data_IF_879586029830
#
_entry.id   IF_879586029830
#
_cell.length_a   1.000
_cell.length_b   1.000
_cell.length_c   1.000
_cell.angle_alpha   90.00
_cell.angle_beta   90.00
_cell.angle_gamma   90.00
#
_symmetry.space_group_name_H-M   'P 1'
#
loop_
_entity.id
_entity.type
_entity.pdbx_description
1 polymer ?
#
# COMPACT_ATOMS: atom_id res chain seq x y z
N UNK A 1 28.73 -1.57 3.75
CA UNK A 1 28.67 -0.38 3.05
C UNK A 1 27.22 0.01 3.69
N UNK A 2 27.17 1.73 4.03
CA UNK A 2 26.40 2.44 4.32
C UNK A 2 25.36 2.87 3.90
N UNK A 3 23.66 2.57 4.10
CA UNK A 3 22.96 2.74 3.55
C UNK A 3 21.75 3.59 4.02
N UNK A 4 21.40 4.87 3.94
CA UNK A 4 20.64 5.68 4.15
C UNK A 4 19.27 5.52 3.96
N UNK A 5 18.20 5.57 4.27
CA UNK A 5 16.59 5.31 4.20
C UNK A 5 16.23 6.53 4.36
N UNK A 6 15.22 7.13 3.88
CA UNK A 6 14.32 8.62 3.99
C UNK A 6 12.82 7.83 3.76
N UNK A 7 11.68 7.63 4.68
CA UNK A 7 10.34 7.62 4.36
C UNK A 7 9.95 8.12 5.87
N UNK A 8 8.47 7.90 5.20
CA UNK A 8 7.54 8.37 6.47
C UNK A 8 5.78 8.29 6.09
N UNK A 9 5.32 8.88 7.20
CA UNK A 9 3.69 9.06 6.84
C UNK A 9 2.92 7.93 6.93
N UNK A 10 3.03 7.19 6.22
CA UNK A 10 2.27 6.12 5.92
C UNK A 10 2.56 4.68 5.69
N UNK A 11 2.07 3.73 6.45
CA UNK A 11 2.47 2.46 5.75
C UNK A 11 3.06 1.59 4.51
N UNK A 12 2.28 2.44 3.17
CA UNK A 12 2.29 2.52 2.53
C UNK A 12 3.67 2.81 1.57
N UNK A 13 4.43 3.70 2.08
CA UNK A 13 5.92 4.13 2.26
C UNK A 13 6.96 3.05 3.03
N UNK A 14 6.16 3.07 4.49
CA UNK A 14 7.43 2.67 5.45
C UNK A 14 7.75 0.59 5.36
N UNK A 15 6.85 0.27 4.93
CA UNK A 15 6.91 -0.80 4.91
C UNK A 15 7.61 -1.69 3.75
N UNK A 16 7.62 -1.22 2.25
CA UNK A 16 8.62 -1.30 1.20
C UNK A 16 9.78 -1.15 1.45
N UNK A 17 10.24 0.25 1.91
CA UNK A 17 11.47 0.72 2.94
C UNK A 17 12.18 -0.46 3.89
N UNK A 18 11.33 -0.87 4.52
CA UNK A 18 11.56 -1.88 5.60
C UNK A 18 12.32 -3.50 5.07
N UNK A 19 11.01 -3.77 4.09
CA UNK A 19 11.13 -4.86 3.47
C UNK A 19 12.81 -4.69 2.59
N UNK A 20 12.83 -3.70 1.63
CA UNK A 20 14.18 -3.83 1.15
C UNK A 20 15.19 -3.68 1.85
N UNK A 21 15.54 -2.80 2.89
CA UNK A 21 16.55 -2.73 4.07
C UNK A 21 16.52 -4.12 4.64
N UNK A 22 15.93 -4.69 5.03
CA UNK A 22 15.62 -5.97 5.70
C UNK A 22 16.44 -7.52 4.45
N UNK A 23 15.97 -6.91 3.38
CA UNK A 23 17.04 -7.87 2.58
C UNK A 23 18.49 -6.91 2.29
N UNK A 24 18.47 -6.26 2.29
CA UNK A 24 19.77 -5.62 2.26
C UNK A 24 20.64 -6.04 3.06
N UNK A 25 20.30 -6.29 4.83
CA UNK A 25 21.14 -6.78 6.01
C UNK A 25 21.05 -8.09 5.71
N UNK A 26 19.92 -9.34 5.18
CA UNK A 26 20.50 -10.61 5.03
C UNK A 26 21.30 -10.59 4.03
N UNK A 27 21.53 -10.01 2.89
CA UNK A 27 22.68 -10.65 2.23
C UNK A 27 23.73 -9.96 2.45
N UNK A 28 23.78 -8.59 2.89
CA UNK A 28 24.94 -8.19 3.22
C UNK A 28 25.03 -7.68 4.90
N UNK A 29 25.44 -8.75 5.82
CA UNK A 29 25.18 -8.51 7.59
C UNK A 29 26.13 -7.88 7.89
N UNK A 30 26.95 -6.91 7.18
CA UNK A 30 28.19 -6.29 7.67
C UNK A 30 27.57 -4.67 7.20
N UNK A 31 26.58 -4.34 7.19
CA UNK A 31 26.10 -3.12 6.38
C UNK A 31 25.33 -2.37 7.67
N UNK A 32 25.55 -0.96 7.46
CA UNK A 32 25.11 -0.29 8.16
C UNK A 32 23.93 0.31 7.47
N UNK A 33 22.80 0.16 8.21
CA UNK A 33 21.40 0.75 7.85
C UNK A 33 20.91 1.98 8.74
N UNK A 34 20.83 3.21 8.29
CA UNK A 34 19.91 4.10 8.65
C UNK A 34 18.83 4.79 8.58
N UNK A 35 17.70 4.87 9.29
CA UNK A 35 16.62 5.26 8.52
C UNK A 35 16.41 7.07 9.31
N UNK A 36 15.55 7.57 8.79
CA UNK A 36 15.45 8.66 8.70
C UNK A 36 13.72 9.11 8.45
N UNK A 37 13.36 9.73 9.35
CA UNK A 37 11.68 9.80 9.73
C UNK A 37 11.37 11.01 10.60
N UNK A 38 10.30 11.48 10.88
CA UNK A 38 9.63 12.26 11.52
C UNK A 38 9.29 12.05 13.03
N UNK A 39 9.72 12.28 14.16
CA UNK A 39 9.30 11.75 15.33
C UNK A 39 8.13 10.97 15.83
N UNK A 40 6.50 11.65 15.25
CA UNK A 40 5.41 11.65 15.99
C UNK A 40 4.50 10.68 14.52
N UNK A 41 5.13 9.97 13.97
CA UNK A 41 4.38 9.54 12.89
C UNK A 41 4.47 7.64 12.81
N UNK A 42 4.87 7.11 12.01
CA UNK A 42 4.03 5.35 11.99
C UNK A 42 5.78 5.12 12.09
N UNK A 43 6.48 5.39 11.49
CA UNK A 43 7.98 5.57 10.77
C UNK A 43 8.81 4.94 12.57
N UNK A 44 8.57 6.30 13.30
CA UNK A 44 8.93 6.12 14.68
C UNK A 44 9.13 5.07 15.49
N UNK A 45 7.83 4.16 15.18
CA UNK A 45 7.45 3.24 15.85
C UNK A 45 7.89 1.81 15.13
N UNK A 46 7.60 1.38 13.59
CA UNK A 46 7.71 0.45 12.83
C UNK A 46 9.54 0.38 12.63
N UNK A 47 10.16 1.32 12.15
CA UNK A 47 11.11 1.32 12.08
C UNK A 47 12.27 0.59 13.12
N UNK A 48 12.14 1.46 14.18
CA UNK A 48 12.97 0.29 15.14
C UNK A 48 12.55 -0.86 16.16
N UNK A 49 11.04 -0.91 15.94
CA UNK A 49 10.82 -2.22 15.63
C UNK A 49 11.39 -3.08 14.87
N UNK A 50 11.52 -3.09 13.51
CA UNK A 50 12.16 -3.84 12.91
C UNK A 50 13.48 -4.11 12.99
N UNK A 51 14.20 -3.28 14.76
CA UNK A 51 15.51 -3.67 14.45
C UNK A 51 16.81 -2.69 13.63
N UNK A 52 16.36 -1.65 12.84
CA UNK A 52 16.91 -0.45 12.31
C UNK A 52 17.28 0.51 13.27
N UNK A 53 18.72 1.21 13.27
CA UNK A 53 18.80 2.15 13.37
C UNK A 53 17.69 3.90 12.91
N UNK A 54 17.54 4.85 13.70
CA UNK A 54 16.26 5.90 13.48
C UNK A 54 17.07 6.77 14.01
N UNK A 55 16.78 8.30 13.12
CA UNK A 55 17.17 9.39 13.54
C UNK A 55 15.59 10.37 12.69
N UNK A 56 15.70 11.43 13.21
CA UNK A 56 14.30 12.02 13.06
C UNK A 56 14.83 13.78 12.81
N UNK A 57 13.97 13.72 11.70
CA UNK A 57 13.75 15.62 11.29
C UNK A 57 12.11 16.06 11.81
N UNK A 58 12.31 17.30 12.15
CA UNK A 58 11.09 18.13 11.93
C UNK A 58 10.92 18.43 10.75
N UNK A 59 9.62 17.85 9.97
CA UNK A 59 9.02 18.48 8.81
C UNK A 59 7.67 18.23 8.97
N UNK A 60 6.88 18.69 8.45
CA UNK A 60 5.12 18.80 7.97
C UNK A 60 5.10 19.15 6.33
N UNK A 61 3.95 18.04 5.95
CA UNK A 61 3.47 18.93 4.57
C UNK A 61 2.41 19.85 5.00
N UNK A 62 2.60 20.97 3.56
CA UNK A 62 2.00 22.14 3.58
C UNK A 62 0.53 21.72 3.48
N UNK A 63 -0.11 22.73 4.13
CA UNK A 63 -1.80 22.69 4.00
C UNK A 63 -2.08 22.93 2.57
N UNK A 64 -3.32 22.18 2.31
CA UNK A 64 -3.59 22.77 0.81
C UNK A 64 -4.88 23.37 1.24
N UNK A 65 -4.91 24.47 1.66
CA UNK A 65 -5.79 25.36 2.22
C UNK A 65 -5.81 26.99 2.36
N UNK A 66 -6.45 27.79 1.86
CA UNK A 66 -6.19 29.64 1.84
C UNK A 66 -7.15 30.14 2.99
N UNK A 67 -7.45 29.22 3.90
CA UNK A 67 -7.72 30.30 5.33
C UNK A 67 -6.42 30.51 5.90
N UNK A 68 -6.55 31.64 6.64
CA UNK A 68 -5.65 32.54 7.26
C UNK A 68 -4.80 31.45 8.37
N UNK A 69 -5.26 30.76 9.30
CA UNK A 69 -4.64 29.82 9.78
C UNK A 69 -3.53 29.09 9.09
N UNK A 70 -3.87 28.71 7.99
CA UNK A 70 -3.21 27.79 7.26
C UNK A 70 -1.95 28.11 6.08
N UNK A 71 -2.42 29.09 6.26
CA UNK A 71 -0.98 30.79 5.23
C UNK A 71 -0.68 30.85 6.42
N UNK A 72 -0.39 31.19 7.90
CA UNK A 72 0.56 31.49 9.29
C UNK A 72 0.90 29.79 9.17
N UNK A 73 0.14 28.81 9.46
CA UNK A 73 0.99 27.32 9.46
C UNK A 73 1.95 27.13 8.31
N UNK A 74 1.87 27.76 6.90
CA UNK A 74 2.57 27.16 6.00
C UNK A 74 3.59 28.12 5.69
N UNK A 75 3.94 28.97 6.45
CA UNK A 75 4.90 29.96 6.73
C UNK A 75 5.72 29.40 7.56
N UNK A 76 5.36 28.99 8.86
CA UNK A 76 6.27 28.15 9.89
C UNK A 76 6.52 27.00 9.47
N UNK A 77 5.60 26.09 8.11
CA UNK A 77 6.59 24.91 7.32
C UNK A 77 7.58 25.37 6.31
N UNK A 78 7.42 26.52 5.87
CA UNK A 78 8.78 27.00 5.25
C UNK A 78 10.40 27.49 6.13
N UNK A 79 10.13 27.37 7.72
CA UNK A 79 11.21 27.68 8.24
C UNK A 79 11.92 26.26 8.87
N UNK A 80 10.81 25.40 8.92
CA UNK A 80 10.92 24.04 8.89
C UNK A 80 11.53 22.72 7.60
N UNK A 81 11.30 23.69 6.45
CA UNK A 81 11.88 22.87 5.81
C UNK A 81 13.51 23.33 5.40
N UNK A 82 13.66 24.59 6.16
CA UNK A 82 14.98 25.08 5.60
C UNK A 82 15.88 24.41 7.09
N UNK A 83 15.20 24.59 8.07
CA UNK A 83 15.82 23.44 9.58
C UNK A 83 15.59 21.83 8.68
N UNK A 84 15.34 21.29 8.20
CA UNK A 84 14.88 19.68 8.13
C UNK A 84 16.04 19.50 7.22
N UNK A 85 16.64 20.57 6.12
CA UNK A 85 17.53 20.59 5.34
C UNK A 85 18.60 20.63 5.75
N UNK A 86 18.92 21.77 6.85
CA UNK A 86 20.38 21.77 7.95
C UNK A 86 20.28 20.37 8.72
N UNK A 87 19.26 19.52 9.27
CA UNK A 87 19.57 18.60 10.08
C UNK A 87 19.52 17.36 9.05
N UNK A 88 18.68 17.38 8.00
CA UNK A 88 19.28 16.47 6.97
C UNK A 88 20.67 16.44 6.36
N UNK A 89 21.40 17.74 6.12
CA UNK A 89 22.97 17.57 6.18
C UNK A 89 23.71 17.40 7.28
N UNK A 90 23.63 17.55 8.51
CA UNK A 90 23.81 16.81 9.18
C UNK A 90 24.27 15.48 9.42
N UNK A 91 22.59 15.15 9.43
CA UNK A 91 22.69 13.53 9.36
C UNK A 91 23.46 12.28 8.41
N UNK A 92 23.32 13.35 7.26
CA UNK A 92 24.25 12.46 5.85
C UNK A 92 25.91 12.57 6.21
N UNK A 93 26.31 13.78 6.25
CA UNK A 93 27.71 13.86 6.67
C UNK A 93 28.16 13.48 7.57
N UNK A 94 27.26 13.25 8.56
CA UNK A 94 27.82 12.41 10.16
C UNK A 94 28.04 10.78 9.90
N UNK A 95 26.66 10.55 9.36
CA UNK A 95 26.69 8.98 8.67
C UNK A 95 27.95 8.68 7.71
N UNK A 96 28.10 9.74 6.52
CA UNK A 96 28.61 9.19 5.62
C UNK A 96 28.01 8.03 4.67
N UNK A 97 26.79 8.32 4.25
CA UNK A 97 26.50 6.87 3.31
C UNK A 97 26.85 6.76 1.95
N UNK A 98 27.22 5.60 1.71
CA UNK A 98 27.53 5.50 -0.12
C UNK A 98 26.14 5.78 -1.08
N UNK A 99 25.09 5.20 -0.03
CA UNK A 99 24.02 5.99 -1.06
C UNK A 99 22.27 6.32 -0.48
N UNK A 100 21.88 6.90 -0.59
CA UNK A 100 21.06 7.50 0.14
C UNK A 100 19.86 7.41 -1.12
N UNK A 101 18.27 6.74 -0.37
CA UNK A 101 17.02 6.23 -0.47
C UNK A 101 15.79 6.78 0.31
N UNK A 102 15.29 7.56 -0.82
CA UNK A 102 13.71 7.71 -0.29
C UNK A 102 12.84 6.90 -0.97
N UNK A 103 12.18 6.51 -0.10
CA UNK A 103 10.50 5.99 -0.13
C UNK A 103 9.57 6.51 -0.54
N UNK A 104 9.19 7.91 -0.17
CA UNK A 104 7.95 8.78 -0.63
C UNK A 104 7.98 9.75 1.36
N UNK A 105 6.84 9.95 1.16
CA UNK A 105 6.77 10.85 2.23
C UNK A 105 7.38 12.06 2.71
N UNK A 106 6.91 13.24 3.61
CA UNK A 106 7.65 14.08 3.46
C UNK A 106 8.75 14.96 3.64
N UNK A 107 9.77 13.70 4.20
CA UNK A 107 10.70 13.51 5.13
C UNK A 107 11.67 12.90 3.53
N UNK A 108 11.65 12.34 2.42
CA UNK A 108 12.28 11.97 1.29
C UNK A 108 12.75 13.73 0.73
N UNK A 109 12.06 14.14 0.67
CA UNK A 109 12.40 15.70 0.36
C UNK A 109 13.86 16.35 0.61
N UNK A 110 13.40 16.97 1.85
CA UNK A 110 14.88 16.97 1.99
C UNK A 110 16.01 16.49 2.42
N UNK A 111 15.73 15.48 2.57
CA UNK A 111 17.11 14.36 3.04
C UNK A 111 17.72 14.18 1.25
N UNK A 112 16.94 13.50 0.16
CA UNK A 112 17.02 13.33 -0.63
C UNK A 112 17.63 14.76 -1.68
N UNK A 113 17.00 15.68 -1.30
CA UNK A 113 17.64 16.78 -2.04
C UNK A 113 18.98 17.46 -1.29
N UNK A 114 19.26 17.35 -0.02
CA UNK A 114 20.18 17.77 0.55
C UNK A 114 21.36 16.62 0.23
N UNK A 115 20.84 14.99 -0.17
CA UNK A 115 21.96 14.31 -0.66
C UNK A 115 22.55 14.55 -2.38
N UNK A 116 21.68 14.59 -3.08
CA UNK A 116 21.87 15.57 -4.38
C UNK A 116 22.84 16.86 -4.40
N UNK A 117 22.38 17.81 -3.66
CA UNK A 117 23.53 18.93 -3.44
C UNK A 117 24.75 19.03 -2.92
N UNK A 118 24.83 17.51 -2.16
CA UNK A 118 25.92 17.00 -1.74
C UNK A 118 26.57 16.31 -2.46
N UNK A 119 26.70 15.28 -3.62
CA UNK A 119 26.75 14.99 -4.26
C UNK A 119 26.73 13.29 -3.83
N UNK A 120 26.20 13.00 -3.25
CA UNK A 120 26.02 11.66 -2.57
C UNK A 120 25.06 10.81 -3.45
N UNK A 121 25.04 9.17 -3.85
CA UNK A 121 24.92 8.12 -4.66
C UNK A 121 23.03 8.54 -4.00
N UNK A 122 21.81 8.89 -5.06
CA UNK A 122 21.09 8.78 -4.21
C UNK A 122 19.77 8.36 -5.46
N UNK A 123 18.56 7.84 -4.67
CA UNK A 123 17.29 7.23 -5.73
C UNK A 123 16.02 7.67 -4.89
N UNK A 124 15.14 7.28 -5.41
CA UNK A 124 13.93 7.30 -4.82
C UNK A 124 12.79 5.83 -5.28
N UNK A 125 11.94 5.71 -5.14
CA UNK A 125 10.63 4.66 -5.52
C UNK A 125 9.46 5.60 -5.26
N UNK A 126 8.38 5.11 -6.32
CA UNK A 126 7.88 5.67 -6.37
C UNK A 126 6.73 4.34 -6.53
N UNK A 127 5.48 4.59 -5.61
CA UNK A 127 4.51 3.41 -5.21
C UNK A 127 3.29 3.80 -5.99
N UNK A 128 3.38 4.57 -6.72
CA UNK A 128 1.76 5.05 -7.19
C UNK A 128 1.96 4.97 -8.83
N UNK A 129 1.03 4.61 -9.46
CA UNK A 129 1.06 5.29 -10.99
C UNK A 129 1.10 6.43 -10.80
N UNK A 130 0.20 7.74 -10.24
CA UNK A 130 0.57 9.13 -9.90
C UNK A 130 1.28 9.59 -9.41
N UNK A 131 2.71 9.76 -9.69
CA UNK A 131 3.82 10.02 -8.70
C UNK A 131 3.40 11.38 -7.40
N UNK A 132 3.47 11.42 -6.20
CA UNK A 132 3.29 12.51 -5.28
C UNK A 132 4.60 13.70 -5.62
N UNK A 133 3.97 14.55 -5.41
CA UNK A 133 4.93 16.38 -5.98
C UNK A 133 6.40 15.99 -5.57
N UNK A 134 6.89 15.39 -4.28
CA UNK A 134 8.16 15.53 -3.58
C UNK A 134 9.04 14.58 -4.76
N UNK A 135 8.15 13.05 -5.08
CA UNK A 135 8.90 12.56 -6.56
C UNK A 135 9.21 13.13 -7.44
N UNK A 136 8.14 13.83 -8.02
CA UNK A 136 8.26 14.50 -9.32
C UNK A 136 9.84 15.80 -9.14
N UNK A 137 9.98 16.16 -8.32
CA UNK A 137 10.95 17.01 -7.59
C UNK A 137 12.25 16.86 -7.78
N UNK A 138 12.16 15.68 -7.09
CA UNK A 138 13.07 14.63 -6.51
C UNK A 138 13.46 13.89 -8.11
N UNK A 139 12.82 13.29 -8.49
CA UNK A 139 13.23 12.71 -10.01
C UNK A 139 14.35 13.44 -10.86
N UNK A 140 14.22 14.88 -10.51
CA UNK A 140 14.96 15.85 -11.84
C UNK A 140 16.39 15.73 -11.10
N UNK A 141 16.92 15.34 -9.92
CA UNK A 141 17.98 15.14 -9.29
C UNK A 141 19.04 14.35 -8.93
N UNK A 142 18.17 13.01 -8.87
CA UNK A 142 18.24 11.78 -8.14
C UNK A 142 19.21 11.26 -9.30
N UNK A 143 19.98 9.68 -9.35
CA UNK A 143 20.56 9.35 -9.89
C UNK A 143 20.27 8.16 -10.58
N UNK A 144 18.76 8.00 -9.94
CA UNK A 144 17.92 6.19 -10.08
C UNK A 144 16.11 7.09 -10.14
N UNK A 145 15.80 6.89 -11.11
CA UNK A 145 14.22 6.94 -10.12
C UNK A 145 13.54 5.27 -10.19
N UNK A 146 13.43 4.25 -9.59
CA UNK A 146 12.57 3.18 -9.30
C UNK A 146 10.94 3.70 -9.07
N UNK A 147 9.99 2.60 -9.93
CA UNK A 147 8.47 2.73 -10.42
C UNK A 147 8.13 1.48 -9.91
N UNK A 148 6.61 1.30 -9.50
CA UNK A 148 6.01 0.12 -8.98
C UNK A 148 5.40 -0.10 -10.45
N UNK A 149 4.93 0.95 -11.15
CA UNK A 149 4.35 0.81 -12.62
C UNK A 149 4.59 1.57 -13.74
N UNK A 150 4.84 0.84 -15.01
CA UNK A 150 4.79 1.78 -16.34
C UNK A 150 4.04 3.00 -16.35
N UNK A 151 2.72 3.17 -15.69
CA UNK A 151 1.94 4.61 -15.71
C UNK A 151 3.18 5.45 -15.50
N UNK A 152 3.78 5.15 -14.09
CA UNK A 152 3.85 6.31 -13.42
C UNK A 152 5.13 7.53 -14.25
N UNK A 153 5.64 6.87 -15.22
CA UNK A 153 6.27 7.55 -16.20
C UNK A 153 6.15 8.19 -16.99
N UNK A 154 4.99 8.50 -17.16
CA UNK A 154 4.28 9.41 -17.95
C UNK A 154 3.83 10.90 -16.93
N UNK A 155 4.19 10.99 -15.58
CA UNK A 155 4.08 11.80 -14.86
C UNK A 155 5.70 12.20 -13.95
N UNK A 156 6.46 11.88 -14.64
CA UNK A 156 8.29 12.23 -14.31
C UNK A 156 8.66 12.93 -15.30
N UNK A 157 9.67 13.52 -15.06
CA UNK A 157 10.45 14.23 -15.63
C UNK A 157 12.01 13.95 -15.31
N UNK A 158 12.05 12.84 -15.24
CA UNK A 158 13.43 12.23 -14.42
C UNK A 158 15.01 12.69 -15.21
N UNK A 159 15.99 12.95 -14.57
CA UNK A 159 17.03 12.92 -15.40
C UNK A 159 17.46 11.80 -15.54
N UNK A 160 16.87 10.50 -15.22
CA UNK A 160 18.10 9.45 -16.18
C UNK A 160 16.10 8.57 -15.99
N UNK A 161 16.34 7.47 -17.09
CA UNK A 161 15.10 6.47 -17.98
C UNK A 161 14.80 5.77 -16.35
N UNK A 162 13.53 5.93 -15.89
CA UNK A 162 13.07 5.46 -14.61
C UNK A 162 12.71 3.72 -14.61
N UNK A 163 13.24 2.88 -13.59
CA UNK A 163 13.19 1.63 -13.75
C UNK A 163 11.68 1.54 -13.26
N UNK A 164 10.99 0.14 -14.09
CA UNK A 164 9.71 -0.68 -13.33
C UNK A 164 10.67 -1.36 -12.29
N UNK A 165 10.43 -1.99 -11.22
CA UNK A 165 10.88 -2.63 -10.10
C UNK A 165 9.90 -2.85 -9.38
N UNK A 166 8.61 -2.67 -9.36
CA UNK A 166 7.51 -3.31 -8.93
C UNK A 166 7.75 -2.61 -7.66
N UNK A 167 6.56 -3.27 -6.36
CA UNK A 167 6.36 -2.98 -4.91
C UNK A 167 6.42 -4.41 -4.28
N UNK A 168 7.38 -3.98 -3.38
CA UNK A 168 7.82 -5.20 -2.42
C UNK A 168 6.25 -5.79 -1.78
N UNK A 169 6.03 -6.75 -1.78
CA UNK A 169 4.87 -7.72 -1.77
C UNK A 169 5.53 -8.83 -0.28
N UNK A 170 4.73 -8.88 0.44
CA UNK A 170 4.96 -9.45 1.73
C UNK A 170 5.44 -11.34 1.24
N UNK A 171 6.51 -11.50 2.09
CA UNK A 171 7.15 -12.93 0.92
C UNK A 171 6.16 -13.89 1.47
N UNK A 172 4.96 -14.08 2.57
CA UNK A 172 4.12 -14.95 3.28
C UNK A 172 2.98 -15.56 2.34
N UNK A 173 2.28 -14.25 1.50
CA UNK A 173 1.62 -14.11 0.68
C UNK A 173 2.03 -15.01 -0.27
N UNK A 174 3.07 -15.42 -0.98
CA UNK A 174 3.07 -15.81 -2.23
C UNK A 174 3.74 -17.68 -1.34
N UNK A 175 3.40 -18.02 -0.47
CA UNK A 175 4.05 -19.28 0.34
C UNK A 175 2.90 -20.34 0.11
N UNK A 176 1.51 -19.68 0.20
CA UNK A 176 0.16 -20.74 0.17
C UNK A 176 -0.61 -20.81 -0.51
N UNK A 177 -1.06 -21.88 -0.78
CA UNK A 177 -1.68 -22.61 -1.99
C UNK A 177 -2.98 -22.03 -1.54
N UNK A 178 -4.10 -21.74 -2.42
CA UNK A 178 -5.50 -21.24 -2.60
C UNK A 178 -5.97 -22.63 -1.86
N UNK A 179 -5.96 -24.20 -2.05
CA UNK A 179 -6.43 -25.61 -1.28
C UNK A 179 -6.08 -25.21 0.21
N UNK A 180 -4.64 -24.71 0.66
CA UNK A 180 -4.35 -25.20 2.04
C UNK A 180 -5.10 -24.04 2.47
N UNK A 181 -4.92 -22.77 2.13
CA UNK A 181 -5.66 -21.47 2.63
C UNK A 181 -7.16 -21.84 2.67
N UNK A 182 -7.92 -22.35 1.92
CA UNK A 182 -9.18 -22.49 1.71
C UNK A 182 -9.47 -23.39 3.38
N UNK A 183 -8.33 -24.82 3.56
CA UNK A 183 -8.48 -25.88 3.89
C UNK A 183 -8.17 -25.45 5.69
N UNK A 184 -7.57 -23.75 6.03
CA UNK A 184 -7.44 -23.35 7.49
C UNK A 184 -8.36 -22.22 7.21
N UNK A 185 -9.47 -22.03 6.65
CA UNK A 185 -10.41 -21.16 6.67
C UNK A 185 -11.78 -22.15 7.04
N UNK A 186 -11.47 -23.53 6.93
CA UNK A 186 -12.71 -23.95 6.66
C UNK A 186 -13.91 -23.53 5.71
N UNK A 187 -12.95 -22.97 4.26
CA UNK A 187 -13.87 -23.09 3.39
C UNK A 187 -14.44 -23.86 2.54
N UNK A 188 -15.59 -24.26 2.30
CA UNK A 188 -15.35 -25.91 1.15
C UNK A 188 -14.91 -25.30 -0.68
N UNK A 189 -14.83 -26.13 -0.93
CA UNK A 189 -14.79 -25.72 -2.47
C UNK A 189 -15.81 -25.44 -3.26
N UNK A 190 -16.66 -25.94 -3.10
CA UNK A 190 -18.01 -25.65 -3.50
C UNK A 190 -18.49 -24.27 -3.65
N UNK A 191 -17.77 -23.54 -2.62
CA UNK A 191 -18.32 -21.98 -2.36
C UNK A 191 -17.48 -21.05 -2.87
N UNK A 192 -17.95 -19.62 -3.39
CA UNK A 192 -17.22 -18.42 -4.00
C UNK A 192 -16.63 -17.79 -2.42
N UNK A 193 -15.36 -17.49 -2.71
CA UNK A 193 -14.94 -16.62 -1.51
C UNK A 193 -14.97 -15.16 -2.00
N UNK A 194 -15.83 -14.54 -1.44
CA UNK A 194 -15.76 -12.83 -1.69
C UNK A 194 -15.23 -12.71 -0.56
N UNK A 195 -13.30 -11.83 -0.55
CA UNK A 195 -12.54 -10.74 0.59
C UNK A 195 -13.06 -9.53 0.01
N UNK A 196 -13.55 -8.96 0.89
CA UNK A 196 -13.54 -7.19 1.13
C UNK A 196 -12.59 -6.43 2.09
N UNK A 197 -12.04 -5.64 2.02
CA UNK A 197 -11.71 -4.42 2.79
C UNK A 197 -11.19 -3.16 2.45
N UNK A 198 -11.73 -2.48 3.78
CA UNK A 198 -11.50 -1.06 2.93
C UNK A 198 -9.84 -0.18 3.32
N UNK A 199 -8.94 -1.28 4.27
CA UNK A 199 -7.33 -0.72 4.67
C UNK A 199 -7.68 -1.13 5.97
N UNK A 200 -6.22 -0.86 6.91
CA UNK A 200 -6.28 -0.98 7.91
C UNK A 200 -7.19 -0.25 9.06
N UNK A 201 -7.48 0.46 8.36
CA UNK A 201 -8.70 1.96 8.93
C UNK A 201 -9.72 1.38 8.93
N UNK A 202 -10.37 0.66 7.77
CA UNK A 202 -11.53 0.71 7.27
C UNK A 202 -11.79 1.77 5.96
N UNK A 203 -13.13 1.79 5.37
CA UNK A 203 -13.78 2.73 4.53
C UNK A 203 -15.37 2.31 4.63
N UNK A 204 -15.79 3.42 5.59
CA UNK A 204 -16.98 3.62 6.01
C UNK A 204 -17.80 3.05 4.40
N UNK A 205 -17.95 4.41 3.16
CA UNK A 205 -18.48 4.14 1.84
C UNK A 205 -18.90 2.31 1.61
N UNK A 206 -17.41 1.73 1.72
CA UNK A 206 -17.24 0.15 1.20
C UNK A 206 -17.69 -0.33 2.19
N UNK A 207 -18.21 -0.55 4.01
CA UNK A 207 -18.65 -0.96 4.98
C UNK A 207 -20.01 -0.63 4.61
N UNK A 208 -20.56 0.51 4.46
CA UNK A 208 -21.92 0.78 3.87
C UNK A 208 -22.80 -0.16 3.08
N UNK A 209 -21.67 -0.25 1.65
CA UNK A 209 -22.45 -0.14 0.83
C UNK A 209 -22.08 -2.55 0.90
N UNK A 210 -21.28 -2.74 1.59
CA UNK A 210 -20.70 -3.80 1.78
C UNK A 210 -21.70 -4.73 2.80
N UNK A 211 -22.11 -4.23 3.99
CA UNK A 211 -23.09 -4.64 5.26
C UNK A 211 -24.63 -5.43 4.85
N UNK A 212 -25.35 -4.73 3.76
CA UNK A 212 -26.83 -5.10 3.40
C UNK A 212 -26.32 -6.93 2.24
N UNK A 213 -25.26 -6.49 1.70
CA UNK A 213 -24.74 -7.66 0.82
C UNK A 213 -24.60 -9.29 1.81
N UNK A 214 -23.58 -8.73 3.06
CA UNK A 214 -23.66 -9.94 3.97
C UNK A 214 -24.72 -10.03 3.86
N UNK A 215 -25.70 -9.33 4.77
CA UNK A 215 -26.97 -9.92 5.68
C UNK A 215 -27.64 -10.56 4.11
N UNK A 216 -27.80 -10.23 3.29
CA UNK A 216 -28.05 -11.17 2.19
C UNK A 216 -27.73 -12.99 2.13
N UNK A 217 -26.29 -12.65 2.09
CA UNK A 217 -25.47 -13.80 1.65
C UNK A 217 -25.29 -14.70 3.11
N UNK A 218 -25.79 -14.24 4.12
CA UNK A 218 -25.12 -15.23 5.32
C UNK A 218 -25.83 -16.39 4.84
N UNK A 219 -27.11 -16.98 4.34
CA UNK A 219 -27.53 -18.18 4.15
C UNK A 219 -27.28 -18.89 2.72
N UNK A 220 -26.12 -18.31 1.89
CA UNK A 220 -26.06 -18.32 0.39
C UNK A 220 -25.62 -19.78 0.51
N UNK A 221 -26.03 -20.55 -0.24
CA UNK A 221 -25.33 -22.02 -0.92
C UNK A 221 -24.13 -21.88 -1.51
N UNK A 222 -23.39 -20.60 -2.39
CA UNK A 222 -23.06 -21.14 -3.23
C UNK A 222 -21.65 -20.10 -3.08
N UNK A 223 -22.18 -18.73 -2.03
CA UNK A 223 -20.87 -18.18 -1.56
C UNK A 223 -21.13 -17.64 -0.27
N UNK A 224 -19.59 -17.28 0.18
CA UNK A 224 -19.83 -16.65 1.89
C UNK A 224 -18.34 -15.48 1.38
N UNK A 225 -18.70 -14.50 2.57
CA UNK A 225 -17.70 -13.45 2.74
C UNK A 225 -17.06 -13.54 3.79
N UNK A 226 -15.56 -13.06 3.53
CA UNK A 226 -14.64 -12.61 4.95
C UNK A 226 -14.70 -10.68 4.68
N UNK A 227 -14.92 -10.13 5.68
CA UNK A 227 -15.27 -8.69 5.28
C UNK A 227 -14.40 -7.89 6.89
N UNK A 228 -13.21 -6.99 6.59
CA UNK A 228 -12.68 -6.48 7.26
C UNK A 228 -13.42 -5.16 7.64
N UNK A 229 -14.15 -4.81 8.48
CA UNK A 229 -14.84 -3.56 8.91
C UNK A 229 -13.46 -1.96 9.19
N UNK A 230 -12.43 -2.65 9.58
CA UNK A 230 -11.39 -1.36 9.87
C UNK A 230 -11.32 -1.39 11.40
N UNK A 231 -10.05 -0.57 11.79
CA UNK A 231 -9.87 -0.56 12.95
C UNK A 231 -11.02 0.82 13.39
N UNK A 232 -11.30 1.91 12.39
CA UNK A 232 -12.43 3.01 12.64
C UNK A 232 -13.93 2.58 12.29
N UNK A 233 -14.17 0.98 11.94
CA UNK A 233 -15.18 0.82 12.00
C UNK A 233 -16.25 -0.46 12.88
N UNK A 234 -15.73 0.05 14.02
CA UNK A 234 -15.87 -1.19 15.37
C UNK A 234 -17.37 -0.74 15.78
N UNK A 235 -18.29 0.21 14.88
CA UNK A 235 -19.77 0.24 14.87
C UNK A 235 -20.63 -0.58 14.28
N UNK A 236 -19.61 -1.37 13.02
CA UNK A 236 -20.37 -1.82 12.48
C UNK A 236 -20.15 -3.44 13.25
N UNK A 237 -19.49 -3.84 13.81
CA UNK A 237 -19.82 -4.87 14.52
C UNK A 237 -20.93 -4.96 15.23
N UNK A 238 -21.24 -3.91 16.14
CA UNK A 238 -22.57 -3.71 16.55
C UNK A 238 -23.41 -3.96 16.04
N UNK A 239 -23.23 -3.60 14.87
CA UNK A 239 -24.81 -3.57 13.86
C UNK A 239 -25.19 -5.05 13.24
N UNK A 240 -23.82 -5.57 13.00
CA UNK A 240 -24.07 -6.89 12.67
C UNK A 240 -24.46 -7.85 14.04
N UNK A 241 -23.88 -7.15 15.21
CA UNK A 241 -24.86 -8.14 16.39
C UNK A 241 -26.13 -8.06 16.24
N UNK A 242 -26.63 -7.13 16.47
CA UNK A 242 -28.08 -6.42 16.25
C UNK A 242 -29.16 -7.31 15.24
N UNK A 243 -28.17 -8.33 13.80
CA UNK A 243 -28.20 -8.95 13.27
C UNK A 243 -28.26 -10.31 13.22
N UNK A 244 -28.36 -10.51 14.26
CA UNK A 244 -28.05 -11.91 14.71
C UNK A 244 -26.53 -12.32 14.49
N UNK A 245 -25.79 -11.98 14.15
CA UNK A 245 -24.02 -12.44 14.24
C UNK A 245 -23.58 -12.88 15.81
N UNK A 246 -22.82 -14.21 15.52
CA UNK A 246 -22.75 -13.97 16.89
C UNK A 246 -21.00 -14.35 17.08
N UNK A 247 -19.99 -14.21 17.91
CA UNK A 247 -18.87 -13.65 18.49
C UNK A 247 -17.76 -15.08 18.31
N UNK A 248 -17.68 -15.36 17.44
CA UNK A 248 -16.29 -16.68 17.17
C UNK A 248 -15.09 -16.24 18.26
N UNK A 249 -14.77 -15.63 17.84
CA UNK A 249 -13.15 -14.86 18.94
C UNK A 249 -13.40 -13.00 19.16
N UNK A 250 -12.41 -13.04 20.09
CA UNK A 250 -12.47 -11.10 19.74
C UNK A 250 -12.62 -10.35 18.79
N UNK A 251 -13.31 -9.95 18.27
CA UNK A 251 -13.45 -8.99 17.19
C UNK A 251 -13.55 -9.83 15.95
N UNK A 252 -14.31 -10.82 15.99
CA UNK A 252 -14.98 -11.91 14.87
C UNK A 252 -16.01 -11.98 15.10
N UNK A 253 -17.11 -11.77 14.11
CA UNK A 253 -18.53 -11.91 14.25
C UNK A 253 -18.59 -13.38 12.67
N UNK A 254 -19.45 -13.91 13.25
CA UNK A 254 -19.78 -14.65 12.45
C UNK A 254 -21.78 -14.91 12.03
N UNK A 255 -22.14 -15.31 11.12
CA UNK A 255 -23.25 -15.61 10.66
C UNK A 255 -23.20 -16.99 9.52
N UNK A 256 -23.78 -18.09 9.69
CA UNK A 256 -24.27 -18.93 7.99
C UNK A 256 -22.32 -19.01 7.82
N UNK A 257 -22.71 -18.58 6.32
CA UNK A 257 -21.66 -18.24 5.26
C UNK A 257 -20.79 -17.11 5.61
N UNK A 258 -21.11 -15.74 6.51
CA UNK A 258 -20.21 -14.57 6.46
C UNK A 258 -19.14 -14.43 7.62
N UNK A 259 -18.16 -14.11 7.73
CA UNK A 259 -17.20 -13.66 8.84
C UNK A 259 -16.88 -12.19 8.60
N UNK A 260 -17.30 -11.55 9.57
CA UNK A 260 -16.91 -10.33 9.76
C UNK A 260 -15.94 -9.92 11.12
N UNK A 261 -14.73 -9.15 10.54
CA UNK A 261 -13.61 -9.12 11.33
C UNK A 261 -13.68 -6.98 11.80
N UNK A 262 -13.06 -7.27 12.92
CA UNK A 262 -12.13 -5.55 13.15
C UNK A 262 -11.38 -5.01 12.16
N UNK A 263 -10.68 -6.39 11.94
CA UNK A 263 -9.30 -6.10 11.15
C UNK A 263 -8.97 -8.09 10.59
N UNK A 264 -8.18 -7.97 9.44
CA UNK A 264 -7.79 -9.39 8.91
C UNK A 264 -6.03 -9.62 9.19
N UNK A 265 -5.62 -10.05 10.87
CA UNK A 265 -4.61 -10.31 10.56
C UNK A 265 -3.84 -11.34 9.37
N UNK A 266 -3.86 -13.02 9.58
CA UNK A 266 -3.79 -13.49 8.11
C UNK A 266 -4.62 -12.92 6.81
N UNK A 267 -4.09 -12.05 6.62
CA UNK A 267 -4.01 -11.16 5.00
C UNK A 267 -3.82 -12.41 4.01
N UNK A 268 -2.61 -12.94 4.05
CA UNK A 268 -2.22 -14.09 3.42
C UNK A 268 -2.89 -14.89 3.22
N UNK A 269 -3.84 -15.42 4.26
CA UNK A 269 -4.12 -16.53 4.18
C UNK A 269 -5.88 -16.43 3.41
N UNK A 270 -6.10 -15.26 4.21
CA UNK A 270 -7.23 -14.72 3.34
C UNK A 270 -7.24 -14.41 1.65
N UNK A 271 -6.13 -13.74 1.28
CA UNK A 271 -6.39 -13.35 -0.12
C UNK A 271 -6.06 -14.48 -0.68
N UNK A 272 -4.84 -15.31 0.07
CA UNK A 272 -4.89 -17.05 -0.69
C UNK A 272 -5.84 -17.30 -1.39
N UNK A 273 -6.91 -17.92 -0.26
CA UNK A 273 -8.20 -18.35 -0.49
C UNK A 273 -9.06 -17.96 -1.36
N UNK A 274 -8.94 -16.69 -1.68
CA UNK A 274 -10.12 -15.64 -2.22
C UNK A 274 -10.04 -16.07 -3.89
N UNK A 275 -11.84 -16.04 -4.10
CA UNK A 275 -11.93 -16.02 -5.51
C UNK A 275 -12.04 -14.52 -6.14
N UNK A 276 -12.75 -13.84 -5.19
CA UNK A 276 -12.96 -12.24 -5.91
C UNK A 276 -12.19 -11.23 -4.51
N UNK A 277 -11.81 -10.10 -4.76
CA UNK A 277 -11.32 -9.18 -4.03
C UNK A 277 -11.70 -8.02 -4.34
N UNK A 278 -12.36 -7.24 -3.12
CA UNK A 278 -13.32 -6.22 -3.10
C UNK A 278 -12.28 -5.02 -1.99
N UNK A 279 -11.63 -4.05 -2.62
CA UNK A 279 -11.04 -2.91 -1.51
C UNK A 279 -11.09 -1.97 -2.26
N UNK A 280 -10.20 -0.90 -1.37
CA UNK A 280 -9.48 0.36 -1.97
C UNK A 280 -8.19 -0.12 -2.97
N UNK A 281 -7.67 0.80 -4.18
CA UNK A 281 -6.67 0.51 -4.63
C UNK A 281 -5.51 1.38 -4.27
N UNK A 282 -5.22 1.26 -3.13
CA UNK A 282 -3.73 1.36 -2.35
C UNK A 282 -2.81 0.23 -2.85
N UNK A 283 -1.19 1.13 -3.60
CA UNK A 283 -0.08 0.64 -4.08
C UNK A 283 -0.40 -0.81 -3.62
N UNK A 284 0.11 -0.71 -2.23
CA UNK A 284 0.66 -2.07 -1.84
C UNK A 284 -0.98 -3.08 -1.81
N UNK A 285 -1.62 -3.23 -1.75
CA UNK A 285 -2.92 -3.93 -1.67
C UNK A 285 -2.76 -4.47 -3.22
N UNK A 286 -2.78 -3.74 -4.71
CA UNK A 286 -2.86 -3.89 -6.21
C UNK A 286 -1.44 -4.87 -6.17
N UNK A 287 -0.85 -4.61 -5.39
CA UNK A 287 0.50 -5.56 -5.84
C UNK A 287 0.61 -6.75 -5.31
N UNK A 288 -0.46 -6.79 -4.28
CA UNK A 288 -0.57 -8.36 -3.07
C UNK A 288 -2.02 -9.19 -4.37
N UNK A 289 -2.62 -8.13 -5.04
CA UNK A 289 -3.35 -8.58 -6.06
C UNK A 289 -3.05 -9.49 -7.26
N UNK A 290 -1.90 -8.59 -7.77
CA UNK A 290 -1.22 -8.64 -8.87
C UNK A 290 -0.92 -10.03 -8.83
N UNK A 291 0.45 -10.02 -7.81
CA UNK A 291 1.45 -11.03 -6.84
C UNK A 291 0.33 -12.25 -6.71
N UNK A 292 -0.65 -12.38 -6.22
CA UNK A 292 -1.67 -13.56 -6.07
C UNK A 292 -2.77 -13.82 -7.04
N UNK A 293 -2.59 -13.01 -8.15
CA UNK A 293 -3.06 -13.10 -9.04
C UNK A 293 -4.90 -13.09 -9.01
N UNK A 294 -5.34 -12.35 -8.55
CA UNK A 294 -6.49 -12.06 -8.01
C UNK A 294 -7.33 -11.19 -8.71
N UNK A 295 -9.18 -11.54 -9.28
CA UNK A 295 -9.75 -10.78 -9.62
C UNK A 295 -10.29 -9.63 -8.30
N UNK A 296 -10.76 -8.81 -8.86
CA UNK A 296 -10.87 -7.56 -7.84
C UNK A 296 -11.66 -6.74 -8.71
N UNK A 297 -12.47 -5.71 -7.90
CA UNK A 297 -13.13 -4.72 -8.10
C UNK A 297 -12.61 -3.78 -6.61
N UNK A 298 -11.96 -2.77 -7.85
CA UNK A 298 -11.43 -1.99 -6.74
C UNK A 298 -12.66 -0.43 -6.87
N UNK A 299 -12.48 0.36 -5.68
CA UNK A 299 -12.99 0.96 -5.19
C UNK A 299 -12.10 2.41 -4.51
N UNK A 300 -11.52 3.12 -5.33
CA UNK A 300 -10.39 3.93 -4.88
C UNK A 300 -11.24 4.94 -4.13
N UNK A 301 -10.20 5.53 -3.20
CA UNK A 301 -10.53 6.67 -2.04
C UNK A 301 -10.38 8.46 -3.04
N UNK A 302 -11.69 8.86 -2.88
CA UNK A 302 -11.54 10.20 -3.60
C UNK A 302 -10.49 11.10 -2.73
N UNK A 303 -10.65 10.96 -1.63
CA UNK A 303 -9.70 12.17 -0.64
C UNK A 303 -8.53 11.86 0.17
N UNK A 304 -7.48 11.23 -1.05
CA UNK A 304 -5.98 10.82 -1.07
C UNK A 304 -5.57 11.75 -1.85
N UNK A 305 -3.96 12.46 -1.85
CA UNK A 305 -3.67 13.35 -2.54
C UNK A 305 -3.77 12.90 -3.95
N UNK A 306 -3.55 13.63 -5.16
CA UNK A 306 -3.55 13.84 -6.71
C UNK A 306 -4.61 13.12 -6.82
N UNK A 307 -5.50 12.30 -6.03
CA UNK A 307 -6.32 10.89 -6.55
C UNK A 307 -5.78 10.02 -6.74
N UNK A 308 -4.66 9.32 -6.76
CA UNK A 308 -3.38 8.60 -6.72
C UNK A 308 -4.12 6.85 -6.81
N UNK A 309 -5.05 6.79 -5.87
CA UNK A 309 -5.98 5.67 -6.55
C UNK A 309 -6.23 5.10 -7.38
N UNK A 310 -7.61 6.28 -7.94
CA UNK A 310 -7.77 6.34 -9.59
C UNK A 310 -6.93 5.79 -10.16
N UNK A 311 -6.10 6.24 -10.31
CA UNK A 311 -4.34 6.13 -11.29
C UNK A 311 -4.11 4.70 -11.14
N UNK A 312 -4.42 4.55 -9.79
CA UNK A 312 -3.83 2.97 -9.27
C UNK A 312 -4.55 1.86 -9.63
N UNK A 313 -6.09 2.38 -9.69
CA UNK A 313 -7.03 1.32 -10.07
C UNK A 313 -6.83 1.58 -11.55
N UNK A 314 -6.81 2.29 -12.36
CA UNK A 314 -7.15 2.55 -13.63
C UNK A 314 -5.67 1.68 -14.31
N UNK A 315 -4.51 1.56 -13.39
CA UNK A 315 -3.17 1.16 -13.97
C UNK A 315 -3.81 -0.68 -14.78
N UNK A 316 -5.01 -0.96 -13.34
CA UNK A 316 -5.34 -2.20 -14.04
C UNK A 316 -6.43 -2.32 -14.52
N UNK A 317 -7.19 -1.33 -14.62
CA UNK A 317 -8.63 -1.72 -15.41
C UNK A 317 -8.02 -1.25 -16.86
N UNK A 318 -6.82 -0.32 -17.23
CA UNK A 318 -6.82 -0.47 -18.60
C UNK A 318 -6.24 -1.72 -19.01
N UNK A 319 -5.90 -2.52 -18.54
CA UNK A 319 -5.19 -4.32 -18.93
C UNK A 319 -5.96 -4.99 -18.61
N UNK A 320 -7.23 -5.14 -18.22
CA UNK A 320 -8.30 -6.11 -18.02
C UNK A 320 -8.05 -6.89 -16.73
N UNK A 321 -7.70 -6.52 -16.08
CA UNK A 321 -6.89 -6.41 -14.52
C UNK A 321 -7.55 -6.48 -13.51
N UNK A 322 -8.90 -6.17 -13.64
CA UNK A 322 -9.51 -5.55 -12.43
C UNK A 322 -10.85 -4.75 -12.97
N UNK A 323 -11.79 -4.95 -11.87
CA UNK A 323 -13.15 -3.75 -12.38
C UNK A 323 -12.88 -2.60 -11.37
N UNK A 324 -13.51 -1.18 -11.88
CA UNK A 324 -13.71 -0.14 -10.86
C UNK A 324 -14.91 0.28 -10.87
N UNK A 325 -15.09 0.69 -9.42
CA UNK A 325 -16.62 1.64 -9.12
C UNK A 325 -16.06 2.44 -8.56
N UNK A 326 -16.24 4.23 -8.76
CA UNK A 326 -15.95 4.95 -8.47
C UNK A 326 -16.94 5.14 -6.45
N UNK A 327 -16.47 5.58 -5.99
CA UNK A 327 -16.51 5.60 -4.34
C UNK A 327 -18.44 6.65 -4.77
N UNK A 328 -18.13 8.19 -5.92
CA UNK A 328 -19.49 8.38 -5.85
C UNK A 328 -20.56 7.70 -6.38
N UNK A 329 -20.37 6.27 -6.97
CA UNK A 329 -21.41 5.60 -7.58
C UNK A 329 -21.56 4.45 -6.81
N UNK A 330 -21.19 4.02 -5.92
CA UNK A 330 -20.84 2.87 -5.39
C UNK A 330 -22.19 3.05 -4.12
N UNK A 331 -23.09 2.10 -4.34
CA UNK A 331 -24.11 1.82 -3.70
C UNK A 331 -24.14 0.30 -3.33
N UNK A 332 -25.04 -0.51 -2.29
CA UNK A 332 -24.97 -1.61 -2.46
C UNK A 332 -25.37 -2.51 -3.23
N UNK A 333 -26.53 -2.14 -4.47
CA UNK A 333 -27.23 -2.44 -5.85
C UNK A 333 -25.91 -2.70 -6.31
N UNK A 334 -25.18 -1.21 -6.80
CA UNK A 334 -24.47 -1.43 -7.65
C UNK A 334 -23.07 -2.30 -7.65
N UNK A 335 -22.85 -2.27 -6.02
CA UNK A 335 -21.63 -3.68 -6.24
C UNK A 335 -22.00 -5.01 -6.31
N UNK A 336 -23.30 -5.02 -5.40
CA UNK A 336 -24.04 -6.23 -5.77
C UNK A 336 -24.34 -6.72 -7.24
N UNK A 337 -24.49 -5.67 -8.16
CA UNK A 337 -24.46 -6.06 -9.52
C UNK A 337 -23.42 -6.16 -10.06
N UNK A 338 -22.22 -5.39 -10.07
CA UNK A 338 -20.89 -6.12 -10.26
C UNK A 338 -20.38 -7.39 -9.80
N UNK A 339 -20.30 -8.10 -8.19
CA UNK A 339 -20.09 -8.78 -7.81
C UNK A 339 -20.90 -10.09 -8.42
N UNK A 340 -22.86 -9.63 -8.86
CA UNK A 340 -22.93 -11.34 -9.80
C UNK A 340 -22.61 -11.31 -10.99
N UNK A 341 -22.00 -10.33 -11.48
CA UNK A 341 -21.80 -10.24 -12.93
C UNK A 341 -20.45 -11.18 -13.49
N UNK A 342 -19.65 -10.53 -12.12
CA UNK A 342 -18.21 -11.49 -12.45
C UNK A 342 -18.79 -12.94 -11.57
N UNK A 343 -19.41 -13.18 -11.04
CA UNK A 343 -19.62 -14.45 -10.45
C UNK A 343 -20.27 -15.50 -11.26
N UNK A 344 -21.15 -15.02 -12.33
CA UNK A 344 -21.82 -15.60 -12.86
C UNK A 344 -21.19 -15.81 -14.62
N UNK A 345 -19.96 -14.88 -14.82
CA UNK A 345 -19.09 -15.21 -16.04
C UNK A 345 -17.86 -15.50 -15.81
N UNK A 346 -17.23 -16.87 -15.58
CA UNK A 346 -16.14 -17.60 -14.96
C UNK A 346 -14.98 -17.27 -16.13
N UNK A 347 -15.10 -17.36 -16.85
CA UNK A 347 -14.55 -16.41 -18.44
C UNK A 347 -13.51 -15.87 -18.00
N UNK A 348 -14.86 -14.42 -17.87
CA UNK A 348 -14.57 -13.18 -17.76
C UNK A 348 -13.84 -12.85 -16.50
N UNK A 349 -13.87 -13.76 -15.51
CA UNK A 349 -12.90 -14.00 -13.85
C UNK A 349 -12.05 -14.20 -14.40
N UNK A 350 -11.85 -15.32 -14.77
CA UNK A 350 -10.23 -16.12 -15.14
C UNK A 350 -9.34 -15.08 -15.84
N UNK A 351 -9.68 -14.40 -16.70
CA UNK A 351 -9.18 -13.42 -17.68
C UNK A 351 -8.41 -12.51 -17.10
N UNK A 352 -9.37 -11.88 -15.93
CA UNK A 352 -8.86 -10.60 -15.01
C UNK A 352 -8.00 -11.08 -14.14
N UNK A 353 -8.27 -12.42 -13.54
CA UNK A 353 -7.20 -12.79 -12.20
C UNK A 353 -5.65 -13.32 -13.33
N UNK A 354 -5.70 -13.90 -14.83
CA UNK A 354 -4.62 -13.64 -15.72
C UNK A 354 -4.32 -12.53 -16.25
N UNK A 355 -4.68 -11.92 -16.16
CA UNK A 355 -3.94 -10.94 -16.43
C UNK A 355 -3.47 -9.80 -15.23
N UNK A 356 -4.19 -9.81 -14.20
CA UNK A 356 -3.17 -9.20 -13.20
C UNK A 356 -2.34 -10.15 -12.32
N UNK A 357 -2.09 -11.47 -12.42
CA UNK A 357 -1.14 -11.79 -12.42
C UNK A 357 0.48 -11.87 -13.33
N UNK A 358 -0.16 -11.43 -14.44
CA UNK A 358 0.96 -10.73 -15.73
C UNK A 358 1.25 -9.46 -15.39
N UNK A 359 0.92 -8.70 -14.83
CA UNK A 359 1.49 -7.50 -14.19
C UNK A 359 2.13 -7.43 -12.98
N UNK A 360 2.16 -8.98 -12.08
CA UNK A 360 3.12 -9.15 -10.83
C UNK A 360 4.53 -9.11 -11.24
N UNK A 361 5.25 -8.40 -10.12
CA UNK A 361 6.61 -8.36 -10.15
C UNK A 361 7.09 -8.95 -8.67
N UNK A 362 6.96 -10.17 -8.55
CA UNK A 362 7.36 -10.80 -7.62
C UNK A 362 8.46 -10.69 -6.66
N UNK A 363 9.71 -10.53 -7.86
CA UNK A 363 10.94 -10.68 -7.44
C UNK A 363 11.73 -8.63 -7.13
N UNK A 364 10.51 -7.63 -7.01
CA UNK A 364 10.25 -6.12 -6.75
C UNK A 364 11.53 -6.26 -5.81
N UNK A 365 11.08 -6.55 -4.52
CA UNK A 365 12.40 -6.46 -2.91
C UNK A 365 14.01 -6.83 -3.50
N UNK A 366 14.24 -7.54 -4.16
CA UNK A 366 15.42 -7.89 -5.33
C UNK A 366 16.11 -7.12 -5.59
N UNK A 367 15.15 -6.40 -7.21
CA UNK A 367 15.18 -5.42 -7.95
C UNK A 367 15.79 -4.34 -7.54
N UNK A 368 15.23 -3.74 -6.57
CA UNK A 368 15.36 -2.36 -5.75
C UNK A 368 16.45 -2.41 -4.78
N UNK A 369 16.88 -3.49 -4.48
CA UNK A 369 18.22 -3.67 -3.30
C UNK A 369 19.27 -3.47 -4.93
N UNK A 370 19.10 -4.06 -5.99
CA UNK A 370 20.00 -4.67 -6.43
C UNK A 370 20.27 -3.29 -7.45
N UNK A 371 20.16 -2.23 -7.43
CA UNK A 371 19.83 -0.79 -8.21
C UNK A 371 20.09 -0.26 -6.92
N UNK A 372 19.99 -0.41 -5.56
CA UNK A 372 20.62 0.38 -4.60
C UNK A 372 21.83 0.24 -3.90
N UNK A 373 22.41 -1.56 -4.14
CA UNK A 373 23.73 -1.92 -3.99
C UNK A 373 24.71 -1.30 -5.42
N UNK A 374 23.82 -1.66 -6.53
CA UNK A 374 24.83 -1.04 -7.65
C UNK A 374 25.17 0.52 -7.75
N UNK A 375 24.34 1.25 -6.98
CA UNK A 375 24.81 2.60 -6.89
C UNK A 375 25.38 3.14 -5.51
N UNK A 376 25.86 2.06 -5.10
CA UNK A 376 26.40 2.41 -3.34
C UNK A 376 28.00 1.61 -4.17
N UNK A 377 28.65 0.87 -4.89
CA UNK A 377 30.04 0.84 -5.39
C UNK A 377 30.41 1.55 -6.51
#
# INVERSE_FOLDING_TARGET
MKFLFATGGTAGHINPALAVASYIREQYPDSEILFIGTKDHMESRLVPNAGFDFKTIDIRGFRRSFKPKAIVDNVKTVFKLIKSEQDSKKIITDFNPDVVIGFGGYVSGPVLEMAAKLHYPCCIHEQNAYPGITNKQLAKQVDKVMITVEDAKKHLEPKNEPVVTGLPVRGELLKKSKADARKELNIPDSKTLVLSFGGSLGAKPLNDAMYPIILKDCDSKSICHIHSVGTNGADYLDKFRENGFEEKSENILVKGNCEVRLYIDNMDTCMAAADLVIGRAGASSLSEIEAMGKASVLIPSPYVAENHQYHNAMALVNRNAARLIEEKDLTSDSLQAMIDSLLSDTDTLLEIEKNARQMAIIDARERIADIIIGLAK
#
